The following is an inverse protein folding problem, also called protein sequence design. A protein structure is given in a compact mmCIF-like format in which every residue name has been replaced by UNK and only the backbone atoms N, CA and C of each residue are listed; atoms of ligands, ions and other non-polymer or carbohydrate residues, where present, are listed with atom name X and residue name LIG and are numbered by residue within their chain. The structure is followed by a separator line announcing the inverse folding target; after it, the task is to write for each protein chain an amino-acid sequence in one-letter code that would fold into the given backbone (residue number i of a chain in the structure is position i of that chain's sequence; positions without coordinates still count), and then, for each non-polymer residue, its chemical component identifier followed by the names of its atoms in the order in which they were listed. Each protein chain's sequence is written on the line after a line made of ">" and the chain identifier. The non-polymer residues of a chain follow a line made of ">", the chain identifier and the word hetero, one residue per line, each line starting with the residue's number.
data_IF_305179235478
#
_entry.id   IF_305179235478
#
_cell.length_a   1.000
_cell.length_b   1.000
_cell.length_c   1.000
_cell.angle_alpha   90.00
_cell.angle_beta   90.00
_cell.angle_gamma   90.00
#
_symmetry.space_group_name_H-M   'P 1'
#
loop_
_entity.id
_entity.type
_entity.pdbx_description
1 polymer ?
#
# COMPACT_ATOMS: atom_id res chain seq x y z
N UNK A 1 -7.52 84.97 18.79
CA UNK A 1 -6.23 83.32 19.03
C UNK A 1 -7.45 82.32 18.71
N UNK A 2 -7.75 82.25 17.16
CA UNK A 2 -7.42 80.92 16.94
C UNK A 2 -8.11 79.57 17.30
N UNK A 3 -8.94 78.56 16.75
CA UNK A 3 -8.65 78.38 15.29
C UNK A 3 -10.10 77.61 15.32
N UNK A 4 -11.52 77.39 15.09
CA UNK A 4 -11.95 77.16 13.55
C UNK A 4 -12.39 75.51 13.70
N UNK A 5 -13.29 75.05 13.29
CA UNK A 5 -14.51 74.27 12.93
C UNK A 5 -14.27 73.56 11.94
N UNK A 6 -14.12 72.31 11.64
CA UNK A 6 -14.29 71.49 10.29
C UNK A 6 -15.12 69.97 10.89
N UNK A 7 -16.47 70.23 10.58
CA UNK A 7 -17.30 69.41 9.85
C UNK A 7 -16.52 68.37 9.01
N UNK A 8 -17.54 67.40 9.65
CA UNK A 8 -17.27 65.68 9.17
C UNK A 8 -17.95 65.22 8.03
N UNK A 9 -17.27 65.45 6.76
CA UNK A 9 -17.99 64.85 5.65
C UNK A 9 -18.31 63.73 5.39
N UNK A 10 -19.85 63.29 5.44
CA UNK A 10 -20.33 61.80 5.01
C UNK A 10 -19.92 61.65 3.55
N UNK A 11 -19.07 60.44 3.44
CA UNK A 11 -19.12 59.76 1.86
C UNK A 11 -20.33 58.42 1.65
N UNK A 12 -21.38 58.75 1.03
CA UNK A 12 -21.97 57.31 -0.03
C UNK A 12 -21.30 56.51 -0.36
N UNK A 13 -21.15 55.46 0.01
CA UNK A 13 -20.82 54.03 -0.20
C UNK A 13 -21.56 53.46 -1.64
N UNK A 14 -20.76 54.11 -2.93
CA UNK A 14 -21.74 53.12 -3.92
C UNK A 14 -21.52 51.50 -4.29
N UNK A 15 -22.58 51.18 -3.93
CA UNK A 15 -23.34 49.88 -4.16
C UNK A 15 -22.96 49.55 -5.12
N UNK A 16 -21.84 48.63 -5.50
CA UNK A 16 -22.22 47.93 -7.27
C UNK A 16 -22.37 46.75 -6.95
N UNK A 17 -23.72 46.15 -7.84
CA UNK A 17 -23.77 44.75 -7.97
C UNK A 17 -22.91 43.92 -8.34
N UNK A 18 -22.65 43.08 -7.68
CA UNK A 18 -22.19 42.13 -7.37
C UNK A 18 -22.07 40.93 -8.92
N UNK A 19 -21.86 40.97 -10.07
CA UNK A 19 -22.44 39.70 -10.91
C UNK A 19 -22.25 38.65 -10.34
N UNK A 20 -23.54 37.85 -10.66
CA UNK A 20 -23.04 36.86 -10.06
C UNK A 20 -22.71 35.53 -11.92
N UNK A 21 -21.34 35.61 -11.31
CA UNK A 21 -21.28 34.30 -12.64
C UNK A 21 -21.30 33.44 -12.01
N UNK A 22 -21.95 32.96 -12.61
CA UNK A 22 -22.32 31.50 -13.15
C UNK A 22 -21.23 30.82 -13.44
N UNK A 23 -20.63 29.81 -12.69
CA UNK A 23 -19.76 28.77 -13.05
C UNK A 23 -20.52 27.58 -13.65
N UNK A 24 -20.79 27.10 -14.66
CA UNK A 24 -21.27 26.80 -15.54
C UNK A 24 -20.24 26.77 -17.11
N UNK A 25 -18.86 25.67 -16.69
CA UNK A 25 -18.01 25.42 -17.62
C UNK A 25 -17.05 24.38 -16.84
N UNK A 26 -17.63 23.02 -16.90
CA UNK A 26 -16.73 22.21 -16.63
C UNK A 26 -15.12 22.22 -17.53
N UNK A 27 -14.45 22.60 -17.17
CA UNK A 27 -13.40 22.54 -17.82
C UNK A 27 -12.40 21.22 -18.14
N UNK A 28 -12.37 21.31 -19.02
CA UNK A 28 -11.89 19.87 -19.65
C UNK A 28 -10.38 19.91 -19.01
N UNK A 29 -9.61 19.60 -18.09
CA UNK A 29 -8.88 20.67 -17.49
C UNK A 29 -7.80 19.23 -17.13
N UNK A 30 -7.27 18.14 -18.30
CA UNK A 30 -6.36 17.17 -17.94
C UNK A 30 -5.63 17.41 -16.89
N UNK A 31 -4.67 18.17 -16.73
CA UNK A 31 -4.11 18.83 -15.19
C UNK A 31 -4.26 18.57 -14.08
N UNK A 32 -5.45 18.82 -13.69
CA UNK A 32 -6.44 18.27 -12.91
C UNK A 32 -6.73 16.92 -12.40
N UNK A 33 -6.92 16.24 -13.46
CA UNK A 33 -7.27 14.61 -13.37
C UNK A 33 -6.00 13.70 -13.18
N UNK A 34 -6.56 12.78 -12.31
CA UNK A 34 -5.76 11.84 -11.82
C UNK A 34 -6.07 10.12 -12.14
N UNK A 35 -5.52 9.34 -13.06
CA UNK A 35 -5.32 8.04 -13.55
C UNK A 35 -5.15 7.26 -12.29
N UNK A 36 -5.72 6.23 -12.37
CA UNK A 36 -5.69 5.00 -11.57
C UNK A 36 -5.51 4.10 -13.03
N UNK A 37 -4.79 3.09 -12.71
CA UNK A 37 -4.45 1.94 -13.49
C UNK A 37 -4.32 0.46 -12.74
N UNK A 38 -5.07 -0.25 -12.26
CA UNK A 38 -4.96 -1.66 -11.68
C UNK A 38 -6.23 -1.25 -10.25
N UNK A 39 -7.06 -2.08 -10.05
CA UNK A 39 -8.01 -1.81 -8.82
C UNK A 39 -8.26 -3.24 -8.83
N UNK A 40 -7.30 -4.30 -8.28
CA UNK A 40 -7.26 -5.23 -7.12
C UNK A 40 -7.98 -4.55 -5.56
N UNK A 41 -7.97 -5.70 -4.88
CA UNK A 41 -7.90 -5.33 -3.37
C UNK A 41 -7.02 -4.04 -3.16
N UNK A 42 -5.63 -3.82 -3.53
CA UNK A 42 -5.43 -2.34 -2.81
C UNK A 42 -5.94 -1.25 -3.57
N UNK A 43 -5.71 -1.30 -4.87
CA UNK A 43 -6.38 -0.62 -6.11
C UNK A 43 -7.86 0.25 -5.84
N UNK A 44 -8.64 -0.90 -5.61
CA UNK A 44 -10.28 -0.48 -5.42
C UNK A 44 -10.22 0.33 -4.12
N UNK A 45 -9.76 0.48 -2.55
CA UNK A 45 -9.65 1.59 -2.20
C UNK A 45 -9.26 2.52 -2.18
N UNK A 46 -7.68 2.86 -2.89
CA UNK A 46 -7.39 4.12 -3.61
C UNK A 46 -8.38 4.84 -4.30
N UNK A 47 -9.02 3.99 -5.24
CA UNK A 47 -9.86 4.23 -6.27
C UNK A 47 -11.15 5.35 -5.69
N UNK A 48 -11.75 4.46 -4.40
CA UNK A 48 -12.70 5.01 -3.47
C UNK A 48 -12.59 6.24 -3.19
N UNK A 49 -11.08 6.63 -2.40
CA UNK A 49 -10.43 7.79 -2.09
C UNK A 49 -10.30 8.50 -2.90
N UNK A 50 -9.79 8.39 -4.10
CA UNK A 50 -9.67 9.51 -5.29
C UNK A 50 -11.35 9.87 -5.79
N UNK A 51 -11.80 9.12 -5.55
CA UNK A 51 -13.84 8.90 -6.14
C UNK A 51 -14.11 10.57 -5.51
N UNK A 52 -13.81 10.10 -3.91
CA UNK A 52 -14.59 10.79 -2.47
C UNK A 52 -14.10 12.30 -2.60
N UNK A 53 -12.61 12.16 -2.93
CA UNK A 53 -11.88 13.22 -2.32
C UNK A 53 -10.95 14.20 -3.46
N UNK A 54 -10.74 13.79 -4.52
CA UNK A 54 -10.63 14.18 -5.46
C UNK A 54 -11.49 15.94 -5.78
N UNK A 55 -10.93 16.75 -6.20
CA UNK A 55 -11.53 17.69 -6.92
C UNK A 55 -11.87 17.69 -8.93
N UNK A 56 -11.10 16.87 -8.80
CA UNK A 56 -10.63 16.67 -10.78
C UNK A 56 -11.15 15.42 -10.86
N UNK A 57 -11.00 15.08 -11.90
CA UNK A 57 -11.61 13.82 -12.96
C UNK A 57 -10.89 12.81 -12.38
N UNK A 58 -11.48 11.58 -11.98
CA UNK A 58 -10.93 10.63 -11.17
C UNK A 58 -11.11 9.23 -12.72
N UNK A 59 -10.00 9.01 -13.40
CA UNK A 59 -10.27 8.04 -14.67
C UNK A 59 -9.55 6.75 -14.22
N UNK A 60 -10.21 5.59 -14.31
CA UNK A 60 -9.75 4.46 -13.87
C UNK A 60 -9.60 3.09 -15.03
N UNK A 61 -8.71 2.25 -14.67
CA UNK A 61 -8.49 1.26 -15.94
C UNK A 61 -8.04 -0.11 -14.73
N UNK A 62 -8.67 -0.90 -15.30
CA UNK A 62 -8.47 -2.53 -15.09
C UNK A 62 -8.54 -3.46 -16.07
N UNK A 63 -8.02 -4.71 -16.47
CA UNK A 63 -8.51 -5.89 -17.01
C UNK A 63 -9.39 -6.44 -16.39
N UNK A 64 -9.86 -6.86 -15.37
CA UNK A 64 -10.89 -6.97 -14.87
C UNK A 64 -11.97 -6.09 -14.56
N UNK A 65 -12.89 -6.67 -15.66
CA UNK A 65 -14.22 -5.56 -16.02
C UNK A 65 -15.09 -5.82 -14.95
N UNK A 66 -14.82 -6.92 -13.92
CA UNK A 66 -16.13 -6.81 -12.41
C UNK A 66 -15.64 -5.64 -11.44
N UNK A 67 -13.74 -5.61 -11.63
CA UNK A 67 -13.21 -4.34 -10.76
C UNK A 67 -14.21 -2.90 -10.92
N UNK A 68 -14.05 -3.16 -12.63
CA UNK A 68 -14.47 -1.78 -12.71
C UNK A 68 -15.69 -1.69 -12.59
N UNK A 69 -16.25 -2.42 -12.73
CA UNK A 69 -18.23 -2.56 -12.78
C UNK A 69 -18.49 -2.40 -11.04
N UNK A 70 -17.57 -2.74 -10.08
CA UNK A 70 -17.94 -2.40 -8.52
C UNK A 70 -17.54 -0.72 -8.26
N UNK A 71 -16.72 -0.09 -8.58
CA UNK A 71 -15.99 1.47 -8.50
C UNK A 71 -17.24 2.08 -9.27
N UNK A 72 -18.06 1.98 -10.77
CA UNK A 72 -18.63 2.61 -11.33
C UNK A 72 -19.66 2.68 -10.84
N UNK A 73 -20.38 1.81 -10.24
CA UNK A 73 -21.61 1.54 -9.45
C UNK A 73 -21.88 2.04 -8.65
N UNK A 74 -21.21 2.45 -7.76
CA UNK A 74 -20.78 3.30 -6.50
C UNK A 74 -20.42 4.63 -6.47
N UNK A 75 -19.85 4.83 -7.41
CA UNK A 75 -19.30 6.71 -7.92
C UNK A 75 -19.42 6.71 -9.45
N UNK A 76 -20.83 6.84 -9.66
CA UNK A 76 -21.03 7.43 -11.23
C UNK A 76 -20.25 8.09 -12.20
N UNK A 77 -19.56 9.05 -11.30
CA UNK A 77 -19.07 9.97 -12.01
C UNK A 77 -17.07 9.80 -12.43
N UNK A 78 -16.73 8.83 -11.87
CA UNK A 78 -15.43 7.71 -12.14
C UNK A 78 -15.78 7.77 -13.04
N UNK A 79 -14.29 8.18 -14.33
CA UNK A 79 -14.71 7.34 -15.91
C UNK A 79 -13.48 6.31 -16.05
N UNK A 80 -14.20 5.50 -16.94
CA UNK A 80 -13.22 4.05 -17.46
C UNK A 80 -12.71 4.73 -18.57
N UNK A 81 -11.40 4.08 -19.01
CA UNK A 81 -10.48 3.99 -19.55
C UNK A 81 -10.91 2.50 -20.32
N UNK A 82 -10.34 2.47 -21.31
CA UNK A 82 -10.49 1.60 -22.62
C UNK A 82 -9.12 0.85 -22.73
N UNK A 83 -7.96 1.24 -22.27
CA UNK A 83 -6.73 1.02 -21.81
C UNK A 83 -5.68 1.67 -21.09
N UNK A 84 -4.79 1.41 -20.77
CA UNK A 84 -3.69 2.42 -19.64
C UNK A 84 -3.34 3.70 -20.55
N UNK A 85 -2.99 3.58 -21.83
CA UNK A 85 -2.54 4.89 -22.57
C UNK A 85 -3.75 5.35 -22.64
N UNK A 86 -5.05 5.18 -22.62
CA UNK A 86 -6.25 6.21 -22.82
C UNK A 86 -6.40 6.76 -21.41
N UNK A 87 -5.64 6.27 -20.48
CA UNK A 87 -5.89 6.83 -19.27
C UNK A 87 -4.87 8.14 -18.65
N UNK A 88 -3.42 7.28 -19.46
CA UNK A 88 -2.56 8.29 -19.37
C UNK A 88 -2.80 9.61 -20.89
N UNK A 89 -3.18 9.33 -21.42
CA UNK A 89 -4.07 10.71 -22.85
C UNK A 89 -4.82 11.64 -22.00
N UNK A 90 -5.87 11.19 -20.60
CA UNK A 90 -6.78 11.80 -20.36
C UNK A 90 -6.67 12.09 -19.05
N UNK A 91 -5.54 11.87 -18.19
CA UNK A 91 -5.02 12.34 -16.94
C UNK A 91 -3.51 12.43 -16.93
N UNK A 92 -3.06 13.97 -16.34
CA UNK A 92 -1.61 13.82 -16.61
C UNK A 92 -0.96 13.43 -15.14
N UNK A 93 -1.75 13.10 -14.10
CA UNK A 93 -1.25 12.12 -13.08
C UNK A 93 -1.51 11.06 -13.28
N UNK A 94 -0.45 9.83 -12.94
CA UNK A 94 -1.24 8.55 -13.40
C UNK A 94 -0.49 7.83 -12.26
N UNK A 95 -1.64 6.67 -11.47
CA UNK A 95 -1.03 5.74 -10.32
C UNK A 95 -1.13 4.28 -11.00
N UNK A 96 -0.30 3.59 -10.80
CA UNK A 96 -0.32 2.42 -10.90
C UNK A 96 -0.58 1.67 -9.91
N UNK A 97 -1.38 0.55 -9.93
CA UNK A 97 -1.04 -0.66 -8.49
C UNK A 97 -1.25 -1.79 -9.02
N UNK A 98 -0.39 -2.74 -9.16
CA UNK A 98 -0.63 -3.62 -9.85
C UNK A 98 0.47 -4.99 -9.20
N UNK A 99 0.22 -6.13 -9.94
CA UNK A 99 0.63 -7.21 -8.71
C UNK A 99 2.09 -7.54 -9.14
N UNK A 100 2.54 -7.64 -9.07
CA UNK A 100 4.33 -7.97 -9.52
C UNK A 100 5.01 -6.96 -10.84
N UNK A 101 6.58 -7.02 -10.75
CA UNK A 101 7.03 -6.04 -11.44
C UNK A 101 7.01 -6.11 -13.29
N UNK A 102 6.64 -7.62 -13.34
CA UNK A 102 6.59 -7.71 -15.26
C UNK A 102 5.52 -6.78 -15.23
N UNK A 103 4.07 -6.87 -14.55
CA UNK A 103 3.07 -5.92 -14.74
C UNK A 103 3.49 -4.52 -14.72
N UNK A 104 4.23 -3.99 -14.24
CA UNK A 104 4.30 -2.58 -13.96
C UNK A 104 5.05 -2.56 -15.34
N UNK A 105 6.79 -3.07 -15.04
CA UNK A 105 7.32 -3.12 -16.66
C UNK A 105 6.17 -2.96 -18.17
N UNK A 106 5.33 -3.94 -17.98
CA UNK A 106 5.09 -4.16 -19.52
C UNK A 106 3.82 -2.67 -19.41
N UNK A 107 2.83 -2.03 -18.78
CA UNK A 107 2.49 -1.16 -18.45
C UNK A 107 3.10 -0.13 -19.16
N UNK A 108 4.39 0.67 -18.25
CA UNK A 108 4.96 1.50 -18.52
C UNK A 108 5.49 1.31 -19.81
N UNK A 109 5.82 0.37 -20.52
CA UNK A 109 6.34 -0.12 -21.93
C UNK A 109 5.33 0.71 -22.72
N UNK A 110 3.71 0.11 -22.65
CA UNK A 110 2.75 0.95 -23.35
C UNK A 110 2.48 2.60 -23.19
N UNK A 111 2.78 3.06 -21.98
CA UNK A 111 2.95 4.42 -21.98
C UNK A 111 3.67 5.06 -22.40
N UNK A 112 4.87 4.99 -22.83
CA UNK A 112 6.44 5.96 -23.52
C UNK A 112 5.77 6.37 -25.04
N UNK A 113 5.07 5.85 -25.63
CA UNK A 113 4.07 6.55 -26.85
C UNK A 113 3.49 8.00 -26.08
N UNK A 114 2.59 7.76 -25.10
CA UNK A 114 2.23 8.47 -24.73
C UNK A 114 1.98 9.71 -23.54
N UNK A 115 3.11 9.58 -23.00
CA UNK A 115 3.55 10.23 -22.05
C UNK A 115 4.78 11.43 -22.35
N UNK A 116 4.29 12.37 -21.51
CA UNK A 116 5.41 13.73 -21.91
C UNK A 116 5.94 14.23 -20.42
N UNK A 117 6.63 15.88 -20.84
CA UNK A 117 6.80 16.79 -20.07
C UNK A 117 5.69 16.86 -18.57
N UNK A 118 4.59 16.88 -19.14
CA UNK A 118 3.36 17.29 -18.61
C UNK A 118 3.33 16.15 -17.55
N UNK A 119 3.64 14.65 -17.58
CA UNK A 119 3.30 13.59 -16.71
C UNK A 119 4.13 13.46 -15.80
N UNK A 120 3.04 12.55 -14.64
CA UNK A 120 3.39 12.42 -13.52
C UNK A 120 3.06 11.07 -12.90
N UNK A 121 3.98 9.93 -13.26
CA UNK A 121 3.96 8.60 -13.04
C UNK A 121 3.95 8.04 -11.47
N UNK A 122 3.31 7.60 -10.76
CA UNK A 122 3.35 6.78 -9.43
C UNK A 122 3.31 5.47 -9.88
N UNK A 123 4.07 4.97 -9.40
CA UNK A 123 3.81 3.21 -9.73
C UNK A 123 3.64 3.16 -7.73
N UNK A 124 2.31 2.31 -7.07
CA UNK A 124 1.91 2.24 -5.83
C UNK A 124 2.27 0.82 -5.70
N UNK A 125 2.73 0.08 -6.45
CA UNK A 125 2.58 -1.56 -6.45
C UNK A 125 4.42 -2.19 -6.00
N UNK A 126 4.10 -2.41 -5.20
CA UNK A 126 5.30 -3.69 -4.68
C UNK A 126 6.35 -4.51 -5.72
N UNK A 127 7.26 -4.02 -6.32
CA UNK A 127 7.72 -4.30 -7.46
C UNK A 127 9.69 -4.17 -6.91
N UNK A 128 10.56 -5.06 -7.85
CA UNK A 128 11.94 -5.23 -7.51
C UNK A 128 12.61 -3.94 -7.50
N UNK A 129 13.09 -3.30 -7.12
CA UNK A 129 14.02 -2.01 -6.86
C UNK A 129 14.64 -1.56 -8.37
N UNK A 130 15.09 -2.34 -8.54
CA UNK A 130 15.96 -2.12 -10.05
C UNK A 130 14.91 -1.74 -11.21
N UNK A 131 13.72 -2.54 -11.49
CA UNK A 131 12.31 -2.29 -12.36
C UNK A 131 12.39 -1.64 -12.20
N UNK A 132 12.08 -0.44 -10.71
CA UNK A 132 11.63 1.13 -10.42
C UNK A 132 12.34 2.20 -11.05
N UNK A 133 13.36 1.67 -10.69
CA UNK A 133 14.63 2.95 -11.31
C UNK A 133 14.86 2.47 -12.84
N UNK A 134 14.55 1.43 -13.62
CA UNK A 134 14.53 1.05 -15.08
C UNK A 134 12.91 2.04 -15.46
N UNK A 135 12.22 1.84 -15.03
CA UNK A 135 10.79 2.19 -15.35
C UNK A 135 11.08 3.66 -15.27
N UNK A 136 12.30 4.02 -13.75
CA UNK A 136 12.00 5.99 -14.06
C UNK A 136 12.67 6.10 -14.99
N UNK A 137 14.19 5.88 -15.34
CA UNK A 137 14.59 6.32 -16.45
C UNK A 137 14.20 6.41 -17.52
N UNK A 138 13.37 5.04 -18.05
CA UNK A 138 12.67 5.20 -19.33
C UNK A 138 11.62 6.36 -19.58
N UNK A 139 10.85 6.84 -18.15
CA UNK A 139 10.15 7.38 -18.28
C UNK A 139 10.86 9.11 -18.05
N UNK A 140 12.15 9.28 -17.86
CA UNK A 140 12.64 10.65 -17.93
C UNK A 140 13.07 11.02 -19.31
N UNK A 141 13.51 10.09 -20.05
CA UNK A 141 13.66 10.16 -21.47
C UNK A 141 12.55 10.50 -22.10
N UNK A 142 11.66 10.46 -21.90
CA UNK A 142 10.62 11.21 -22.00
C UNK A 142 9.80 12.46 -21.75
N UNK A 143 10.38 13.15 -21.26
CA UNK A 143 10.39 13.92 -20.37
C UNK A 143 9.62 14.12 -19.31
N UNK A 144 8.85 13.00 -18.84
CA UNK A 144 8.11 12.75 -17.53
C UNK A 144 8.57 12.38 -16.11
N UNK A 145 7.90 12.51 -15.47
CA UNK A 145 8.45 12.24 -14.01
C UNK A 145 7.86 11.24 -13.97
N UNK A 146 8.84 10.56 -12.57
CA UNK A 146 8.20 9.04 -12.52
C UNK A 146 8.57 8.51 -10.85
N UNK A 147 7.69 7.91 -10.34
CA UNK A 147 8.03 7.93 -8.60
C UNK A 147 7.68 6.13 -8.74
N UNK A 148 8.62 6.03 -7.76
CA UNK A 148 8.31 4.44 -6.71
C UNK A 148 7.55 5.28 -5.92
N UNK A 149 6.01 4.73 -5.26
CA UNK A 149 5.46 5.02 -3.74
C UNK A 149 4.76 3.58 -3.58
N UNK A 150 5.06 2.44 -2.98
CA UNK A 150 4.74 1.92 -2.76
C UNK A 150 3.80 1.81 -1.55
N UNK A 151 2.97 1.14 -0.87
CA UNK A 151 1.96 1.34 0.39
C UNK A 151 1.96 0.29 1.02
N UNK A 152 2.03 0.71 2.16
CA UNK A 152 1.33 0.14 3.65
C UNK A 152 0.59 0.81 4.44
N UNK A 153 -0.31 -0.43 5.01
CA UNK A 153 -1.81 0.00 5.97
C UNK A 153 -2.53 -1.23 5.03
N UNK A 154 -2.00 -1.94 4.52
CA UNK A 154 -3.35 -3.22 4.00
C UNK A 154 -4.66 -2.61 3.74
N UNK A 155 -5.56 -3.46 3.19
CA UNK A 155 -7.11 -3.18 2.54
C UNK A 155 -7.62 -2.28 3.47
N UNK A 156 -7.47 -2.09 5.10
CA UNK A 156 -8.23 -1.64 5.58
C UNK A 156 -7.84 -0.10 5.87
N UNK A 157 -6.39 0.17 5.58
CA UNK A 157 -5.64 0.99 5.14
C UNK A 157 -6.25 1.76 4.21
N UNK A 158 -6.23 1.41 2.69
CA UNK A 158 -6.78 1.61 1.33
C UNK A 158 -8.23 2.25 1.32
N UNK A 159 -8.80 1.56 2.20
CA UNK A 159 -10.17 1.59 2.20
C UNK A 159 -10.92 3.21 3.19
N UNK A 160 -9.66 3.26 3.95
CA UNK A 160 -10.30 4.45 4.82
C UNK A 160 -9.33 5.76 4.40
N UNK A 161 -8.26 5.30 3.60
CA UNK A 161 -7.18 6.77 3.10
C UNK A 161 -6.35 7.01 4.48
N UNK A 162 -5.92 5.70 4.45
CA UNK A 162 -4.87 6.30 5.97
C UNK A 162 -3.61 5.39 5.59
N UNK A 163 -3.22 5.04 4.05
CA UNK A 163 -2.23 4.16 3.93
C UNK A 163 -0.56 5.17 4.49
N UNK A 164 0.42 4.27 4.23
CA UNK A 164 1.87 5.10 4.46
C UNK A 164 2.29 4.71 2.71
N UNK A 165 2.62 5.93 1.95
CA UNK A 165 3.55 5.70 1.15
C UNK A 165 5.10 6.08 1.26
N UNK A 166 5.91 5.12 0.96
CA UNK A 166 7.39 5.58 0.48
C UNK A 166 7.60 5.77 -0.72
N UNK A 167 7.75 7.04 -0.55
CA UNK A 167 8.51 7.76 -2.54
C UNK A 167 9.70 7.91 -2.40
N UNK A 168 10.29 6.91 -3.00
CA UNK A 168 11.51 7.61 -4.32
C UNK A 168 11.19 8.38 -5.31
N UNK A 169 11.83 9.81 -5.39
CA UNK A 169 11.75 10.19 -6.39
C UNK A 169 13.00 10.90 -7.19
N UNK A 170 13.07 11.82 -8.36
CA UNK A 170 14.15 12.08 -8.86
C UNK A 170 14.87 13.10 -8.14
N UNK A 171 14.00 14.16 -7.23
CA UNK A 171 14.48 15.04 -6.26
C UNK A 171 13.33 15.23 -5.03
N UNK A 172 13.98 16.10 -4.04
CA UNK A 172 12.86 16.52 -3.01
C UNK A 172 12.02 17.23 -3.35
N UNK A 173 12.62 18.26 -4.49
CA UNK A 173 11.51 19.52 -5.14
C UNK A 173 10.43 18.64 -6.04
N UNK A 174 10.58 17.69 -6.63
CA UNK A 174 9.86 16.69 -7.19
C UNK A 174 8.62 15.80 -6.35
N UNK A 175 8.90 15.54 -5.01
CA UNK A 175 8.33 14.69 -4.07
C UNK A 175 7.17 15.88 -3.69
N UNK A 176 7.49 16.72 -3.50
CA UNK A 176 6.30 17.49 -3.04
C UNK A 176 5.67 17.72 -4.04
N UNK A 177 5.30 17.85 -5.26
CA UNK A 177 4.52 17.18 -6.24
C UNK A 177 3.38 16.60 -6.16
N UNK A 178 4.05 15.15 -5.46
CA UNK A 178 3.41 14.33 -5.16
C UNK A 178 2.19 14.15 -3.76
N UNK A 179 3.02 14.76 -2.80
CA UNK A 179 1.65 15.11 -1.97
C UNK A 179 -0.10 15.42 -1.96
N UNK A 180 -0.11 16.24 -3.08
CA UNK A 180 -1.62 16.82 -2.87
C UNK A 180 -2.41 15.45 -3.54
N UNK A 181 -2.12 14.45 -4.38
CA UNK A 181 -2.51 13.46 -4.82
C UNK A 181 -2.27 12.08 -3.99
N UNK A 182 -1.55 11.97 -2.99
CA UNK A 182 -0.98 10.64 -2.13
C UNK A 182 -1.78 10.94 -0.94
N UNK A 183 -2.18 12.20 -0.70
CA UNK A 183 -2.58 12.29 0.72
C UNK A 183 -3.83 12.08 0.32
N UNK A 184 -4.56 12.25 -0.50
CA UNK A 184 -6.03 11.78 -0.62
C UNK A 184 -6.12 9.66 0.28
N UNK A 185 -5.35 9.46 -0.38
CA UNK A 185 -5.42 8.17 -0.25
C UNK A 185 -4.44 7.66 1.14
N UNK A 186 -3.52 8.35 1.51
CA UNK A 186 -2.70 8.10 2.45
C UNK A 186 -2.79 9.12 3.63
N UNK A 187 -2.35 8.46 4.79
CA UNK A 187 -2.30 9.26 6.30
C UNK A 187 -0.81 10.12 6.49
N UNK A 188 0.46 9.02 5.58
CA UNK A 188 1.91 9.66 5.79
C UNK A 188 2.19 9.71 4.41
N UNK A 189 2.90 10.60 3.49
CA UNK A 189 3.60 10.38 2.76
C UNK A 189 5.30 10.71 3.14
N UNK A 190 5.77 9.62 2.71
CA UNK A 190 7.33 9.96 3.45
C UNK A 190 8.31 10.27 2.30
N UNK A 191 9.19 10.86 1.61
CA UNK A 191 10.20 10.38 1.31
C UNK A 191 11.36 10.16 1.29
N UNK A 192 11.53 8.80 0.39
CA UNK A 192 12.88 7.86 0.96
C UNK A 192 13.84 7.85 0.00
N UNK A 193 13.99 9.20 -0.59
CA UNK A 193 15.42 9.70 -1.87
C UNK A 193 15.32 9.63 -3.01
N UNK A 194 16.27 8.46 -3.73
CA UNK A 194 16.46 8.54 -4.90
C UNK A 194 15.69 7.68 -5.72
N UNK A 195 14.80 7.47 -7.08
CA UNK A 195 14.08 6.66 -7.87
C UNK A 195 14.56 4.86 -7.11
N UNK A 196 13.41 4.46 -6.92
CA UNK A 196 14.27 2.83 -6.30
C UNK A 196 14.22 2.88 -4.59
N UNK A 197 14.28 4.07 -3.81
CA UNK A 197 14.43 3.92 -2.58
C UNK A 197 12.84 3.76 -1.72
N UNK A 198 11.99 3.98 -2.49
CA UNK A 198 10.55 3.88 -2.04
C UNK A 198 10.31 2.54 -1.99
N UNK A 199 10.71 1.62 -2.62
CA UNK A 199 10.93 -0.02 -3.27
C UNK A 199 12.17 -0.85 -2.02
N UNK A 200 12.93 0.04 -1.51
CA UNK A 200 14.29 -0.17 -0.52
C UNK A 200 13.17 -0.04 0.45
N UNK A 201 12.68 0.41 0.76
CA UNK A 201 11.84 1.16 2.29
C UNK A 201 10.87 -0.26 2.32
N UNK A 202 10.19 -0.42 1.48
CA UNK A 202 8.98 -1.41 1.92
C UNK A 202 9.77 -2.49 1.75
N UNK A 203 10.34 -2.93 1.27
CA UNK A 203 11.20 -4.53 1.38
C UNK A 203 11.62 -4.88 2.57
N UNK A 204 12.52 -3.35 3.10
CA UNK A 204 13.25 -3.63 4.94
C UNK A 204 12.18 -3.75 5.36
N UNK A 205 11.13 -3.03 5.77
CA UNK A 205 9.46 -2.81 6.37
C UNK A 205 8.73 -4.17 6.59
N UNK A 206 8.28 -5.08 5.04
CA UNK A 206 7.76 -6.02 4.78
C UNK A 206 9.05 -7.54 5.34
N UNK A 207 10.27 -7.24 5.00
CA UNK A 207 11.07 -8.26 5.73
C UNK A 207 10.93 -8.05 7.33
N UNK A 208 11.36 -7.54 7.95
CA UNK A 208 10.95 -6.84 9.38
C UNK A 208 9.87 -7.49 9.70
N UNK A 209 8.52 -7.13 8.86
CA UNK A 209 7.35 -7.98 9.40
C UNK A 209 6.62 -8.74 9.56
N UNK A 210 7.36 -9.90 8.40
CA UNK A 210 7.87 -11.58 8.44
C UNK A 210 8.71 -12.14 9.51
N UNK A 211 9.36 -11.54 9.67
CA UNK A 211 10.20 -12.15 10.61
C UNK A 211 9.87 -11.96 12.18
N UNK A 212 9.24 -10.70 12.54
CA UNK A 212 8.47 -10.24 14.06
C UNK A 212 6.78 -11.28 13.87
N UNK A 213 6.22 -11.70 12.80
CA UNK A 213 4.97 -12.01 13.04
C UNK A 213 5.87 -13.97 13.28
N UNK A 214 6.80 -14.32 12.72
CA UNK A 214 7.15 -15.34 12.83
C UNK A 214 7.44 -15.43 14.76
N UNK A 215 8.13 -15.04 15.08
CA UNK A 215 8.64 -14.75 16.10
C UNK A 215 7.61 -14.38 17.40
N UNK A 216 6.47 -13.74 16.83
CA UNK A 216 5.30 -13.63 17.69
C UNK A 216 4.53 -15.24 17.86
N UNK A 217 4.20 -15.52 16.61
CA UNK A 217 3.62 -16.59 16.55
C UNK A 217 4.29 -17.71 17.43
N UNK A 218 6.04 -18.12 17.12
CA UNK A 218 6.62 -18.96 18.19
C UNK A 218 6.46 -19.05 19.78
N UNK A 219 6.53 -17.30 20.49
CA UNK A 219 6.43 -17.13 21.29
C UNK A 219 5.08 -17.18 22.22
N UNK A 220 3.70 -16.89 21.09
CA UNK A 220 2.48 -16.92 21.88
C UNK A 220 1.89 -18.42 21.50
N UNK A 221 2.72 -19.41 20.83
CA UNK A 221 2.46 -20.90 20.82
C UNK A 221 3.07 -21.76 22.11
N UNK A 222 4.40 -20.95 21.93
CA UNK A 222 4.96 -21.38 23.34
C UNK A 222 4.56 -21.02 24.48
N UNK A 223 3.95 -19.68 24.95
CA UNK A 223 3.68 -19.50 26.21
C UNK A 223 1.93 -20.34 26.43
N UNK A 224 1.15 -20.49 25.29
CA UNK A 224 0.33 -21.59 25.41
C UNK A 224 0.30 -22.36 25.97
N UNK A 225 1.33 -23.28 25.46
CA UNK A 225 2.04 -24.78 25.72
C UNK A 225 2.28 -24.82 27.21
N UNK A 226 3.07 -23.95 27.82
CA UNK A 226 3.20 -23.57 28.89
C UNK A 226 2.42 -22.93 29.67
N UNK A 227 1.50 -23.21 29.68
CA UNK A 227 -0.27 -22.85 30.59
C UNK A 227 -0.31 -21.64 30.89
N UNK A 228 0.35 -20.19 29.88
CA UNK A 228 -0.51 -19.25 30.24
C UNK A 228 -1.25 -18.75 29.48
N UNK A 229 -2.71 -17.65 29.82
CA UNK A 229 -3.54 -17.43 29.22
C UNK A 229 -2.84 -16.42 28.31
N UNK A 230 -3.58 -16.72 26.66
CA UNK A 230 -2.60 -15.94 25.42
C UNK A 230 -3.50 -14.33 25.83
N UNK A 231 -4.72 -14.15 26.19
CA UNK A 231 -4.89 -12.65 26.32
C UNK A 231 -3.56 -11.93 27.41
N UNK A 232 -3.43 -12.38 28.43
CA UNK A 232 -2.63 -12.09 29.21
C UNK A 232 -0.72 -12.02 29.17
N UNK A 233 -0.46 -12.77 28.56
CA UNK A 233 0.51 -12.70 27.71
C UNK A 233 1.19 -11.81 26.30
N UNK A 234 0.08 -11.76 25.84
CA UNK A 234 -0.01 -10.70 24.53
C UNK A 234 -0.15 -9.41 25.10
N UNK A 235 -1.01 -9.38 26.24
CA UNK A 235 -1.14 -8.02 27.13
C UNK A 235 0.50 -7.63 27.91
N UNK A 236 1.41 -8.78 28.52
CA UNK A 236 2.55 -8.95 27.96
C UNK A 236 3.40 -8.11 27.68
N UNK A 237 3.60 -8.73 26.51
CA UNK A 237 4.18 -8.74 25.48
C UNK A 237 4.38 -7.12 24.94
N UNK A 238 2.98 -6.54 24.93
CA UNK A 238 2.52 -4.97 24.37
C UNK A 238 2.98 -4.41 25.45
N UNK A 239 3.13 -4.53 26.76
CA UNK A 239 3.60 -3.32 27.50
C UNK A 239 4.96 -3.53 27.95
N UNK A 240 5.84 -4.59 27.40
CA UNK A 240 6.77 -4.47 28.03
C UNK A 240 7.86 -4.53 25.69
N UNK A 241 9.14 -4.89 26.09
CA UNK A 241 10.12 -4.70 24.66
C UNK A 241 9.82 -5.69 24.44
N UNK A 242 9.13 -6.84 24.26
CA UNK A 242 8.85 -7.63 23.44
C UNK A 242 7.74 -6.70 22.28
N UNK A 243 7.58 -5.92 22.57
CA UNK A 243 6.26 -5.11 21.65
C UNK A 243 6.65 -4.73 20.32
N UNK A 244 5.81 -5.57 18.98
CA UNK A 244 6.11 -5.19 18.00
C UNK A 244 4.44 -5.08 17.34
N UNK A 245 4.30 -4.67 15.99
CA UNK A 245 3.36 -4.41 15.26
C UNK A 245 2.40 -5.60 15.20
N UNK A 246 3.02 -7.00 14.89
CA UNK A 246 2.79 -8.08 14.58
C UNK A 246 1.87 -8.56 16.20
N UNK A 247 2.80 -8.04 17.30
CA UNK A 247 1.84 -8.40 18.61
C UNK A 247 0.46 -7.57 19.12
N UNK A 248 0.77 -6.47 18.68
CA UNK A 248 -0.08 -5.23 19.30
C UNK A 248 -1.38 -5.44 18.23
N UNK A 249 -1.17 -5.29 17.20
CA UNK A 249 -2.24 -5.11 15.88
C UNK A 249 -2.69 -6.20 14.85
N UNK A 250 -1.55 -7.07 14.76
CA UNK A 250 -2.35 -8.24 14.09
C UNK A 250 -2.16 -9.66 14.89
N UNK A 251 -1.94 -9.94 15.82
CA UNK A 251 -1.62 -10.95 16.94
C UNK A 251 -2.24 -12.51 16.43
N UNK A 252 -2.00 -13.36 16.17
CA UNK A 252 -1.51 -14.23 15.23
C UNK A 252 -2.29 -15.46 16.05
N UNK A 253 -2.38 -15.37 17.37
CA UNK A 253 -3.68 -16.18 18.31
C UNK A 253 -4.50 -16.03 18.24
N UNK A 254 -5.59 -16.66 18.06
CA UNK A 254 -7.29 -16.64 17.90
C UNK A 254 -7.91 -16.33 18.87
N UNK A 255 -8.30 -14.91 19.19
CA UNK A 255 -9.30 -14.68 20.36
C UNK A 255 -8.99 -13.55 20.63
N UNK A 256 -7.09 -13.27 20.83
CA UNK A 256 -6.20 -12.13 21.23
C UNK A 256 -6.74 -10.87 20.63
N UNK A 257 -6.89 -10.77 19.48
CA UNK A 257 -7.71 -9.53 18.80
C UNK A 257 -8.53 -9.94 18.14
N UNK A 258 -10.26 -9.65 18.47
CA UNK A 258 -11.54 -9.73 17.59
C UNK A 258 -11.45 -9.75 16.35
N UNK A 259 -11.10 -8.60 15.68
CA UNK A 259 -10.93 -8.03 14.39
C UNK A 259 -9.38 -8.63 13.34
N UNK A 260 -8.60 -9.25 14.35
CA UNK A 260 -7.55 -9.71 13.05
C UNK A 260 -8.37 -10.99 12.87
N UNK A 261 -7.46 -11.29 11.42
CA UNK A 261 -7.86 -12.26 10.86
C UNK A 261 -7.26 -13.86 11.27
N UNK A 262 -6.61 -13.93 13.01
CA UNK A 262 -6.62 -15.46 13.37
C UNK A 262 -7.98 -14.78 13.97
N UNK A 263 -8.68 -14.82 14.51
CA UNK A 263 -10.03 -14.42 14.66
C UNK A 263 -10.78 -15.13 14.07
N UNK A 264 -10.91 -15.26 13.00
CA UNK A 264 -11.62 -15.55 11.69
C UNK A 264 -11.15 -16.82 11.05
N UNK A 265 -10.21 -17.39 11.24
CA UNK A 265 -9.72 -18.47 10.89
C UNK A 265 -8.95 -17.72 9.50
N UNK A 266 -8.10 -17.20 9.58
CA UNK A 266 -6.84 -16.15 9.33
C UNK A 266 -7.43 -16.40 7.80
N UNK A 267 -8.69 -15.66 7.64
CA UNK A 267 -9.23 -15.72 5.92
C UNK A 267 -8.95 -14.15 5.77
N UNK A 268 -8.76 -13.66 4.70
CA UNK A 268 -8.69 -12.25 3.82
C UNK A 268 -7.33 -11.59 4.42
N UNK A 269 -6.77 -10.27 4.88
CA UNK A 269 -5.82 -9.56 5.36
C UNK A 269 -4.90 -9.80 4.42
N UNK A 270 -3.39 -10.06 4.61
CA UNK A 270 -2.39 -10.15 3.82
C UNK A 270 -1.89 -11.36 3.44
N UNK A 271 -2.02 -11.97 2.55
CA UNK A 271 -1.92 -13.43 2.29
C UNK A 271 -0.57 -14.06 2.19
N UNK A 272 -0.13 -15.13 2.39
CA UNK A 272 1.19 -15.87 2.41
C UNK A 272 1.47 -16.07 1.33
N UNK A 273 1.38 -15.70 0.18
CA UNK A 273 1.81 -15.44 -1.14
C UNK A 273 1.82 -14.27 -1.39
N UNK A 274 1.33 -13.21 -0.77
CA UNK A 274 1.67 -12.22 -1.05
C UNK A 274 3.01 -11.49 -0.01
N UNK A 275 2.78 -12.34 0.74
CA UNK A 275 4.58 -12.04 2.05
C UNK A 275 5.35 -13.12 1.28
N UNK A 276 5.42 -13.99 0.79
CA UNK A 276 6.31 -14.85 0.20
C UNK A 276 6.90 -13.93 -1.07
N UNK A 277 5.93 -13.30 -1.62
CA UNK A 277 6.05 -12.50 -3.33
C UNK A 277 7.37 -11.46 -2.46
N UNK A 278 7.47 -10.66 -1.36
CA UNK A 278 7.70 -9.55 -0.77
C UNK A 278 9.18 -9.72 -0.68
N UNK A 279 9.10 -11.20 0.42
CA UNK A 279 10.02 -11.59 0.99
C UNK A 279 11.19 -12.09 -0.44
N UNK A 280 10.65 -12.79 -1.52
CA UNK A 280 11.69 -12.77 -2.32
C UNK A 280 11.78 -11.76 -2.77
N UNK A 281 11.39 -11.06 -3.07
CA UNK A 281 12.03 -9.20 -3.28
C UNK A 281 12.63 -8.89 -2.79
N UNK A 282 12.93 -9.03 -1.41
CA UNK A 282 13.92 -8.93 -0.09
C UNK A 282 15.01 -9.62 -0.87
N UNK A 283 14.89 -10.88 -0.77
CA UNK A 283 15.79 -11.57 -0.11
C UNK A 283 17.16 -11.10 -2.06
N UNK A 284 16.21 -10.97 -3.19
CA UNK A 284 17.04 -10.77 -4.59
C UNK A 284 17.96 -9.12 -4.67
N UNK A 285 16.98 -8.07 -3.60
CA UNK A 285 17.78 -7.32 -2.87
C UNK A 285 18.99 -6.77 -2.16
N UNK A 286 19.03 -8.04 -1.51
CA UNK A 286 20.12 -8.90 -0.33
C UNK A 286 21.05 -9.37 -1.34
N UNK A 287 20.88 -9.77 -2.05
CA UNK A 287 21.75 -10.63 -3.14
C UNK A 287 22.62 -9.88 -3.80
N UNK A 288 21.86 -8.78 -4.30
CA UNK A 288 22.22 -8.14 -5.40
C UNK A 288 22.89 -6.60 -4.83
N UNK A 289 22.66 -6.53 -3.37
CA UNK A 289 23.80 -5.45 -2.82
C UNK A 289 25.07 -6.85 -1.98
N UNK A 290 25.02 -7.95 -1.87
CA UNK A 290 25.80 -8.69 -1.11
C UNK A 290 25.97 -8.83 0.51
N UNK A 291 24.52 -8.45 0.25
CA UNK A 291 24.16 -9.27 1.97
C UNK A 291 23.38 -10.30 2.30
N UNK A 292 23.60 -10.50 3.53
CA UNK A 292 23.05 -11.90 4.10
C UNK A 292 22.22 -11.82 5.07
N UNK A 293 20.92 -11.27 4.84
CA UNK A 293 20.17 -10.99 6.33
C UNK A 293 19.39 -12.75 6.85
N UNK A 294 19.82 -13.49 7.76
CA UNK A 294 19.87 -14.52 8.34
C UNK A 294 18.66 -14.64 8.91
N UNK A 295 17.96 -14.18 9.46
CA UNK A 295 16.36 -14.10 9.79
C UNK A 295 15.24 -13.79 8.80
N UNK A 296 15.87 -12.91 7.78
CA UNK A 296 15.52 -12.67 6.71
C UNK A 296 15.02 -14.11 5.80
N UNK A 297 16.46 -14.64 5.53
CA UNK A 297 16.50 -15.68 4.56
C UNK A 297 15.69 -17.19 5.10
N UNK A 298 15.51 -17.24 6.66
CA UNK A 298 14.67 -18.21 7.04
C UNK A 298 12.76 -17.93 7.20
N UNK A 299 12.84 -16.50 6.98
CA UNK A 299 11.02 -16.13 6.83
C UNK A 299 11.10 -16.06 5.47
N UNK A 300 12.04 -15.62 4.81
CA UNK A 300 11.45 -16.36 3.11
C UNK A 300 11.65 -17.57 2.86
N UNK A 301 12.62 -18.64 3.23
CA UNK A 301 12.47 -20.20 3.02
C UNK A 301 11.17 -20.37 3.46
N UNK A 302 10.27 -20.36 4.83
CA UNK A 302 9.04 -20.54 5.18
C UNK A 302 7.30 -19.73 4.73
N UNK A 303 7.82 -18.45 4.61
CA UNK A 303 7.02 -18.19 3.80
C UNK A 303 6.48 -18.72 2.08
N UNK A 304 7.97 -19.35 1.58
CA UNK A 304 7.75 -19.83 -0.03
C UNK A 304 7.01 -20.95 0.59
N UNK A 305 7.38 -22.06 1.38
CA UNK A 305 6.20 -22.95 1.85
C UNK A 305 4.94 -22.57 2.03
N UNK A 306 5.06 -21.92 3.24
CA UNK A 306 3.14 -21.78 2.81
C UNK A 306 2.43 -21.31 1.80
N UNK A 307 3.10 -19.98 1.05
CA UNK A 307 2.94 -19.91 -0.57
C UNK A 307 2.08 -21.18 -1.27
N UNK A 308 2.60 -22.27 -1.11
CA UNK A 308 2.75 -23.29 -2.00
C UNK A 308 1.84 -24.48 -0.97
N UNK A 309 1.71 -24.24 0.38
CA UNK A 309 1.15 -25.56 1.18
C UNK A 309 -0.24 -25.19 1.14
N UNK A 310 -1.08 -26.61 0.50
CA UNK A 310 -2.54 -26.22 0.47
C UNK A 310 -2.87 -25.88 1.31
N UNK A 311 -4.23 -25.40 1.16
CA UNK A 311 -4.89 -24.71 2.34
C UNK A 311 -4.04 -23.39 3.43
N UNK A 312 -3.24 -23.01 3.04
CA UNK A 312 -2.54 -22.04 3.77
C UNK A 312 -1.97 -20.71 2.66
N UNK A 313 -2.11 -21.15 1.31
CA UNK A 313 -1.59 -20.22 0.69
C UNK A 313 -2.09 -18.49 0.71
N UNK A 314 -3.29 -18.97 0.52
CA UNK A 314 -4.12 -17.80 0.63
C UNK A 314 -4.85 -17.51 2.08
N UNK A 315 -4.47 -17.71 3.17
CA UNK A 315 -4.65 -17.28 4.40
C UNK A 315 -3.51 -16.44 4.56
N UNK A 316 -4.30 -15.33 5.96
CA UNK A 316 -3.47 -14.51 5.77
C UNK A 316 -2.09 -14.76 7.10
N UNK A 317 -0.91 -14.08 6.33
CA UNK A 317 0.73 -14.55 7.02
C UNK A 317 0.24 -15.20 8.52
N UNK A 318 -0.05 -14.34 9.11
CA UNK A 318 -0.47 -14.82 10.73
C UNK A 318 -0.68 -16.19 10.74
N UNK A 319 -1.36 -16.46 10.06
CA UNK A 319 -1.56 -18.05 9.23
C UNK A 319 -0.65 -19.17 9.83
N UNK A 320 1.31 -18.76 9.64
CA UNK A 320 2.25 -19.23 10.18
C UNK A 320 2.16 -19.64 11.38
N UNK A 321 1.35 -19.37 12.61
CA UNK A 321 1.04 -20.03 13.98
C UNK A 321 0.56 -20.67 13.72
N UNK A 322 -0.96 -21.09 13.05
CA UNK A 322 -1.64 -22.05 12.80
C UNK A 322 -0.86 -23.40 11.92
N UNK A 323 -0.29 -22.98 11.53
CA UNK A 323 0.71 -24.01 10.69
C UNK A 323 1.94 -24.40 11.66
N UNK A 324 2.64 -24.06 12.38
CA UNK A 324 3.64 -23.80 13.67
C UNK A 324 2.61 -24.93 15.00
N UNK A 325 1.27 -24.74 15.08
CA UNK A 325 0.36 -25.53 16.08
C UNK A 325 0.15 -27.06 15.61
N UNK A 326 -0.29 -27.26 14.12
CA UNK A 326 -0.41 -28.26 13.34
C UNK A 326 0.82 -29.38 13.28
N UNK A 327 1.96 -28.49 13.35
CA UNK A 327 3.26 -29.33 13.24
C UNK A 327 3.75 -29.80 14.61
N UNK A 328 3.70 -28.63 15.37
CA UNK A 328 4.01 -29.27 16.63
C UNK A 328 3.20 -30.65 17.57
N UNK A 329 1.88 -30.55 17.29
CA UNK A 329 1.08 -31.88 17.24
C UNK A 329 1.44 -32.69 16.47
N UNK A 330 2.12 -32.88 15.41
CA UNK A 330 2.32 -34.54 14.37
C UNK A 330 3.59 -35.43 14.66
N UNK A 331 4.69 -34.25 15.43
CA UNK A 331 6.14 -35.04 16.37
C UNK A 331 5.24 -35.94 17.24
N UNK A 332 4.38 -35.46 18.29
CA UNK A 332 3.91 -36.22 19.63
C UNK A 332 3.56 -37.05 19.41
N UNK A 333 3.03 -37.51 18.00
CA UNK A 333 1.78 -38.56 17.60
C UNK A 333 2.85 -39.94 17.15
N UNK A 334 4.04 -39.25 16.57
CA UNK A 334 5.40 -40.45 16.35
C UNK A 334 5.76 -41.32 17.37
N UNK A 335 5.68 -40.43 18.81
CA UNK A 335 5.92 -40.82 19.62
C UNK A 335 6.01 -42.12 20.42
N UNK A 336 4.39 -41.42 20.41
CA UNK A 336 3.27 -43.11 21.17
C UNK A 336 3.20 -44.20 20.30
N UNK A 337 4.18 -44.22 19.16
CA UNK A 337 3.96 -45.65 18.99
C UNK A 337 5.17 -46.51 18.89
N UNK A 338 6.35 -46.62 19.18
CA UNK A 338 6.81 -47.71 19.92
C UNK A 338 7.45 -47.83 21.18
N UNK A 339 6.49 -48.08 21.89
CA UNK A 339 6.20 -48.44 23.12
C UNK A 339 5.01 -49.75 23.62
N UNK A 340 4.39 -50.54 23.12
CA UNK A 340 4.09 -51.79 23.32
C UNK A 340 4.61 -52.71 22.15
N UNK A 341 4.85 -53.78 22.12
CA UNK A 341 5.60 -54.87 21.59
C UNK A 341 6.63 -55.70 21.60
N UNK A 342 6.38 -56.72 22.56
CA UNK A 342 7.75 -57.75 23.33
C UNK A 342 9.17 -57.44 23.00
#
# INVERSE_FOLDING_TARGET
>A
MLLLSQRTRFIPSLYRPVRHFSFTAASNNRNTSVGLIGLGQMGHGMAKNLAEKSTGKVIVYDMNTAAVETITSKYPHVQVAKSAEEVAEKATTVLTMLPASAHVDAVYKGLESVVGKDHMLIDSSTIDAQVARDVATRMLDKQALAFDAPVSGGTVGAANGTLTFMVGAPSEEAFEKTRPVLSLMGKNVVYCGKNGTGQVAKLCNNMLLGISMMGVAETMLLGSKLGMDPLLLASILNNSTGRCWSSDSNNPHPGVIPNAPAGRGYQGGFSNKLMAKDLGLAMKAAHDAQAQPALGTMAAELYTHLSTTKDFESLDFSSIYKWLAENANSNEAGEGKTAVGK
#
